data_IF_824708551084
#
_entry.id   IF_824708551084
#
_cell.length_a   1.000
_cell.length_b   1.000
_cell.length_c   1.000
_cell.angle_alpha   90.00
_cell.angle_beta   90.00
_cell.angle_gamma   90.00
#
_symmetry.space_group_name_H-M   'P 1'
#
loop_
_entity.id
_entity.type
_entity.pdbx_description
1 polymer ?
#
# COMPACT_ATOMS: atom_id res chain seq x y z
N UNK A 1 -5.45 -51.50 6.43
CA UNK A 1 -4.54 -51.21 7.21
C UNK A 1 -3.40 -50.29 6.18
N UNK A 2 -2.77 -50.93 5.44
CA UNK A 2 -2.16 -50.50 4.24
C UNK A 2 -2.36 -48.78 3.72
N UNK A 3 -3.98 -49.46 2.67
CA UNK A 3 -4.56 -48.39 2.01
C UNK A 3 -4.85 -46.75 3.01
N UNK A 4 -5.28 -47.39 4.25
CA UNK A 4 -5.87 -45.93 5.41
C UNK A 4 -4.35 -44.90 5.21
N UNK A 5 -3.36 -45.59 5.68
CA UNK A 5 -1.95 -45.04 5.29
C UNK A 5 -1.48 -44.13 4.05
N UNK A 6 -1.95 -44.83 3.21
CA UNK A 6 -1.76 -44.45 1.58
C UNK A 6 -2.54 -43.00 1.63
N UNK A 7 -3.87 -43.07 2.10
CA UNK A 7 -4.86 -42.22 1.79
C UNK A 7 -4.29 -41.27 2.76
N UNK A 8 -3.92 -41.31 4.04
CA UNK A 8 -3.06 -40.47 5.24
C UNK A 8 -1.91 -39.69 4.27
N UNK A 9 -0.89 -40.34 3.73
CA UNK A 9 -0.01 -39.96 3.47
C UNK A 9 -0.71 -38.72 1.77
N UNK A 10 -1.55 -39.16 1.13
CA UNK A 10 -1.81 -38.39 -0.04
C UNK A 10 -2.35 -36.84 0.25
N UNK A 11 -3.22 -37.29 1.63
CA UNK A 11 -4.09 -35.78 2.44
C UNK A 11 -3.06 -35.37 2.94
N UNK A 12 -1.62 -35.75 3.67
CA UNK A 12 -0.70 -34.89 4.18
C UNK A 12 -0.15 -33.74 3.19
N UNK A 13 0.05 -34.44 1.88
CA UNK A 13 1.07 -33.82 0.52
C UNK A 13 0.10 -33.00 0.08
N UNK A 14 -1.58 -33.36 -0.43
CA UNK A 14 -2.01 -32.41 -0.99
C UNK A 14 -2.38 -31.45 0.28
N UNK A 15 -2.68 -31.33 1.57
CA UNK A 15 -2.74 -30.04 2.67
C UNK A 15 -1.74 -29.41 2.11
N UNK A 16 -0.33 -29.72 1.54
CA UNK A 16 0.63 -28.56 1.48
C UNK A 16 0.54 -28.09 0.07
N UNK A 17 -0.53 -28.36 -0.80
CA UNK A 17 -0.36 -27.71 -2.03
C UNK A 17 -1.44 -26.35 -1.96
N UNK A 18 -2.45 -26.12 -1.36
CA UNK A 18 -2.64 -24.81 -0.74
C UNK A 18 -2.28 -23.97 -0.64
N UNK A 19 -1.18 -23.45 -1.19
CA UNK A 19 -0.10 -22.03 -1.17
C UNK A 19 -1.72 -21.09 -0.92
N UNK A 20 -1.67 -20.57 0.26
CA UNK A 20 -2.15 -18.72 -0.06
C UNK A 20 -1.53 -18.07 -0.76
N UNK A 21 -1.80 -17.45 -1.82
CA UNK A 21 -1.62 -16.39 -2.34
C UNK A 21 -2.10 -15.40 -1.74
N UNK A 22 -0.88 -14.93 -1.12
CA UNK A 22 -0.92 -13.94 0.31
C UNK A 22 -1.37 -12.59 -0.86
N UNK A 23 -2.63 -12.41 -1.30
CA UNK A 23 -3.03 -11.10 -1.43
C UNK A 23 -3.34 -10.71 -0.77
N UNK A 24 -2.03 -9.51 -0.04
CA UNK A 24 -2.07 -8.05 0.62
C UNK A 24 -3.68 -7.26 0.30
N UNK A 25 -4.72 -7.55 0.76
CA UNK A 25 -6.02 -7.24 0.28
C UNK A 25 -5.82 -6.19 0.95
N UNK A 26 -5.91 -4.42 0.45
CA UNK A 26 -6.08 -3.56 1.63
C UNK A 26 -7.68 -3.62 1.76
N UNK A 27 -7.96 -3.65 3.13
CA UNK A 27 -9.38 -3.42 3.65
C UNK A 27 -9.56 -2.36 4.41
N UNK A 28 -10.45 -2.18 4.88
CA UNK A 28 -11.04 -0.79 6.31
C UNK A 28 -10.65 -0.89 7.40
N UNK A 29 -10.23 0.42 7.85
CA UNK A 29 -9.82 0.06 9.17
C UNK A 29 -8.14 -0.81 9.83
N UNK A 30 -7.88 -0.42 8.63
CA UNK A 30 -5.75 -1.18 8.86
C UNK A 30 -4.91 0.02 8.70
N UNK A 31 -4.02 -0.05 9.51
CA UNK A 31 -2.88 0.94 9.61
C UNK A 31 -1.83 0.28 8.18
N UNK A 32 -1.09 1.00 7.64
CA UNK A 32 0.02 0.86 6.59
C UNK A 32 1.13 1.62 6.25
N UNK A 33 2.08 1.38 6.04
CA UNK A 33 3.29 1.69 5.62
C UNK A 33 3.34 2.10 4.42
N UNK A 34 3.73 3.50 3.33
CA UNK A 34 4.11 3.92 2.41
C UNK A 34 5.47 4.06 1.85
N UNK A 35 6.50 3.54 2.09
CA UNK A 35 7.54 3.86 2.05
C UNK A 35 8.22 3.28 0.51
N UNK A 36 9.17 4.37 0.17
CA UNK A 36 9.72 3.98 -1.24
C UNK A 36 10.51 5.48 -1.64
N UNK A 37 11.43 5.04 -2.80
CA UNK A 37 12.61 6.01 -3.40
C UNK A 37 12.38 6.16 -4.70
N UNK A 38 12.07 7.71 -5.43
CA UNK A 38 12.08 7.01 -6.96
C UNK A 38 12.52 9.13 -7.64
N UNK A 39 11.26 8.81 -8.60
CA UNK A 39 11.67 10.44 -9.39
C UNK A 39 10.47 10.97 -9.37
N UNK A 40 10.33 11.71 -8.88
CA UNK A 40 9.24 13.24 -9.51
C UNK A 40 9.40 13.61 -10.87
N UNK A 41 8.31 14.03 -11.42
CA UNK A 41 8.79 14.37 -13.41
C UNK A 41 7.61 15.06 -13.67
N UNK A 42 8.42 16.15 -14.13
CA UNK A 42 7.41 17.10 -14.55
C UNK A 42 7.69 17.11 -15.85
N UNK A 43 6.95 18.34 -16.74
CA UNK A 43 7.64 18.58 -18.22
C UNK A 43 9.13 19.26 -18.42
N UNK A 44 9.46 19.86 -17.53
CA UNK A 44 10.60 20.77 -17.56
C UNK A 44 11.81 20.05 -16.46
N UNK A 45 11.53 18.85 -15.43
CA UNK A 45 12.67 18.33 -14.52
C UNK A 45 12.13 17.27 -13.84
N UNK A 46 13.09 16.29 -13.54
CA UNK A 46 13.45 15.45 -12.86
C UNK A 46 13.75 15.35 -11.64
N UNK A 47 13.00 15.47 -10.44
CA UNK A 47 13.72 15.00 -9.29
C UNK A 47 13.92 13.76 -8.67
N UNK A 48 14.56 13.66 -7.70
CA UNK A 48 14.93 12.31 -6.90
C UNK A 48 13.63 12.48 -5.55
N UNK A 49 13.02 11.64 -5.64
CA UNK A 49 11.87 11.82 -4.77
C UNK A 49 11.80 10.63 -3.45
N UNK A 50 11.29 10.68 -2.33
CA UNK A 50 11.75 9.66 -1.35
C UNK A 50 9.89 9.97 -0.47
N UNK A 51 9.24 8.74 -0.28
CA UNK A 51 7.79 8.87 0.56
C UNK A 51 7.86 7.92 1.68
N UNK A 52 8.22 8.71 2.92
CA UNK A 52 7.35 7.39 4.13
C UNK A 52 6.54 8.45 4.83
N UNK A 53 5.12 7.73 4.69
CA UNK A 53 3.61 7.79 5.28
C UNK A 53 3.42 6.42 5.69
N UNK A 54 2.63 7.22 7.38
CA UNK A 54 1.77 6.40 8.24
C UNK A 54 0.68 6.34 7.86
N UNK A 55 -0.02 5.49 7.53
CA UNK A 55 -1.65 5.67 6.64
C UNK A 55 -2.72 4.55 7.56
N UNK A 56 -3.46 5.41 7.74
CA UNK A 56 -4.98 4.57 8.38
C UNK A 56 -6.32 4.12 7.36
N UNK A 57 -6.31 3.35 6.52
CA UNK A 57 -7.42 2.85 5.42
C UNK A 57 -8.73 3.74 6.80
N UNK A 58 -9.75 4.06 6.13
CA UNK A 58 -11.02 4.14 6.39
C UNK A 58 -12.20 3.83 5.93
N UNK A 59 -13.08 3.90 5.46
CA UNK A 59 -14.36 3.69 4.56
C UNK A 59 -14.23 3.49 3.06
N UNK A 60 -14.54 2.61 2.34
CA UNK A 60 -14.37 2.03 1.21
C UNK A 60 -15.70 2.74 0.90
N UNK A 61 -15.85 3.14 -0.61
CA UNK A 61 -16.58 3.34 -1.46
C UNK A 61 -16.51 3.10 -2.68
N UNK A 62 -17.65 2.42 -3.53
CA UNK A 62 -17.05 1.33 -4.33
C UNK A 62 -15.56 0.82 -4.79
N UNK A 63 -15.05 0.85 -5.82
CA UNK A 63 -13.43 0.53 -5.57
C UNK A 63 -12.47 1.64 -5.09
N UNK A 64 -13.06 2.76 -4.50
CA UNK A 64 -12.11 3.86 -3.36
C UNK A 64 -11.99 3.26 -2.02
N UNK A 65 -11.13 3.75 -1.81
CA UNK A 65 -10.61 3.45 0.02
C UNK A 65 -10.11 4.61 0.01
N UNK A 66 -10.78 5.19 1.13
CA UNK A 66 -10.40 6.38 1.60
C UNK A 66 -9.37 5.87 3.00
N UNK A 67 -8.42 7.19 2.97
CA UNK A 67 -7.18 7.21 3.92
C UNK A 67 -7.02 8.26 4.56
N UNK A 68 -6.89 7.81 6.14
CA UNK A 68 -6.14 9.44 6.78
C UNK A 68 -4.55 9.26 7.13
N UNK A 69 -3.43 10.07 6.69
CA UNK A 69 -2.30 10.23 6.69
C UNK A 69 -2.16 10.79 8.47
N UNK A 70 -1.32 10.18 8.91
CA UNK A 70 -1.18 10.57 10.71
C UNK A 70 0.05 11.16 10.66
N UNK A 71 1.12 10.33 10.02
CA UNK A 71 2.90 10.66 10.11
C UNK A 71 3.42 10.86 8.37
N UNK A 72 4.53 11.32 8.93
CA UNK A 72 5.61 10.93 7.50
C UNK A 72 6.02 12.03 6.89
N UNK A 73 6.77 12.05 5.68
CA UNK A 73 6.73 13.04 4.61
C UNK A 73 6.53 12.79 3.00
N UNK A 74 6.93 13.60 2.68
CA UNK A 74 7.35 13.49 0.93
C UNK A 74 8.18 14.42 1.10
N UNK A 75 9.30 14.01 0.46
CA UNK A 75 10.22 15.00 -0.33
C UNK A 75 10.33 14.78 -2.07
N UNK A 76 11.39 16.01 -2.56
CA UNK A 76 11.08 16.12 -3.72
C UNK A 76 12.59 17.13 -4.08
N UNK A 77 13.75 15.91 -4.19
CA UNK A 77 15.09 17.01 -4.09
C UNK A 77 15.74 17.11 -2.92
N UNK A 78 15.27 18.47 -2.42
CA UNK A 78 16.23 19.44 -1.19
C UNK A 78 14.84 20.06 -0.55
N UNK A 79 13.37 19.71 -0.85
CA UNK A 79 12.63 20.34 -0.69
C UNK A 79 11.83 19.09 0.42
N UNK A 80 11.28 18.99 1.51
CA UNK A 80 10.24 18.28 2.09
C UNK A 80 9.12 18.96 2.43
N UNK A 81 8.01 18.20 2.51
CA UNK A 81 6.63 18.53 2.50
C UNK A 81 5.92 17.93 3.57
N UNK A 82 5.72 18.65 4.90
CA UNK A 82 4.87 18.57 6.01
C UNK A 82 3.34 17.77 5.72
N UNK A 83 2.73 17.61 6.28
CA UNK A 83 1.79 16.41 6.14
C UNK A 83 0.22 17.09 6.34
N UNK A 84 0.11 18.22 6.97
CA UNK A 84 -0.92 18.71 6.94
C UNK A 84 -1.86 19.02 5.67
N UNK A 85 -1.37 19.37 4.83
CA UNK A 85 -1.80 19.16 3.30
C UNK A 85 -1.95 18.43 2.64
N UNK A 86 -2.08 16.97 3.44
CA UNK A 86 -1.57 15.76 2.01
C UNK A 86 -3.25 15.24 2.40
N UNK A 87 -3.80 15.12 0.97
CA UNK A 87 -4.97 13.94 1.48
C UNK A 87 -4.83 12.88 0.25
N UNK A 88 -5.50 11.52 0.81
CA UNK A 88 -4.86 10.12 -0.16
C UNK A 88 -5.99 9.63 0.03
N UNK A 89 -6.19 8.85 -1.47
CA UNK A 89 -7.01 7.18 -1.15
C UNK A 89 -6.39 6.05 -2.28
N UNK A 90 -6.77 5.09 -1.44
CA UNK A 90 -6.24 3.88 -2.50
C UNK A 90 -7.40 3.79 -3.81
N UNK A 91 -7.09 3.51 -4.84
CA UNK A 91 -7.76 3.20 -6.04
C UNK A 91 -7.74 1.75 -6.55
N UNK A 92 -8.76 1.50 -6.82
CA UNK A 92 -9.10 0.00 -7.73
C UNK A 92 -8.33 -1.03 -6.51
N UNK A 93 -9.19 -0.94 -5.48
CA UNK A 93 -9.39 -2.27 -4.68
C UNK A 93 -7.78 -2.00 -3.97
N UNK A 94 -6.82 -0.52 -3.62
CA UNK A 94 -5.85 -1.06 -3.19
C UNK A 94 -4.87 -0.94 -4.15
N UNK A 95 -4.85 -1.38 -5.30
CA UNK A 95 -3.89 -1.42 -6.36
C UNK A 95 -3.13 -0.14 -6.68
N UNK A 96 -3.97 1.47 -6.56
CA UNK A 96 -2.74 2.42 -7.12
C UNK A 96 -2.90 2.98 -5.53
N UNK A 97 -2.20 4.01 -5.28
CA UNK A 97 -2.48 5.17 -4.27
C UNK A 97 -2.35 6.11 -4.79
N UNK A 98 -3.26 7.48 -4.68
CA UNK A 98 -3.11 8.41 -4.83
C UNK A 98 -3.23 9.43 -3.86
N UNK A 99 -1.67 10.78 -3.49
CA UNK A 99 -1.82 11.55 -2.88
C UNK A 99 -1.91 12.68 -3.10
N UNK A 100 -2.60 14.18 -3.29
CA UNK A 100 -2.82 15.07 -3.27
C UNK A 100 -2.40 16.13 -2.31
N UNK A 101 -1.52 17.35 -2.20
CA UNK A 101 -1.85 18.51 -1.48
C UNK A 101 -1.09 19.68 -2.45
N UNK A 102 -1.13 20.74 -1.52
CA UNK A 102 -1.45 21.82 -2.06
C UNK A 102 0.12 22.26 -1.36
N UNK A 103 0.97 23.02 -2.08
CA UNK A 103 2.41 23.46 -1.80
C UNK A 103 2.43 24.85 -2.11
N UNK A 104 2.50 25.07 -0.30
CA UNK A 104 3.25 26.21 -0.32
C UNK A 104 4.71 26.95 -0.18
N UNK A 105 4.61 26.90 -1.72
CA UNK A 105 6.41 27.87 -2.11
C UNK A 105 6.71 28.83 -1.11
N UNK A 106 7.80 28.56 -0.37
CA UNK A 106 7.81 30.08 0.49
C UNK A 106 9.01 30.85 -0.92
#
# INVERSE_FOLDING_TARGET
MKAAFALLALLVVLSGCFANESSAEISENQAFLLEGSGFAVTEETIRISEVDLSLSSQNQRGSTIDFLIEDGFIILGEEEFVISNLQGKFLREGKYVRINGEIESS
#
